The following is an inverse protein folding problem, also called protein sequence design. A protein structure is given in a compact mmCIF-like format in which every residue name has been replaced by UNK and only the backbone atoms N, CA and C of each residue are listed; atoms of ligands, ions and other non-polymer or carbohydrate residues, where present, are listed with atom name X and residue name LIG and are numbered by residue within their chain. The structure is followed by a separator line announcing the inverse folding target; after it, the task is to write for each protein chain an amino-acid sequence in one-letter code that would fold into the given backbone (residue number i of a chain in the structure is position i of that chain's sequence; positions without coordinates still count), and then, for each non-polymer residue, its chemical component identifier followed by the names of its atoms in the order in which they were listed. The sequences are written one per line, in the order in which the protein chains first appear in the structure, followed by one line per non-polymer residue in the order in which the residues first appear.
data_IF_963658949809
#
_entry.id   IF_963658949809
#
_cell.length_a   1.000
_cell.length_b   1.000
_cell.length_c   1.000
_cell.angle_alpha   90.00
_cell.angle_beta   90.00
_cell.angle_gamma   90.00
#
_symmetry.space_group_name_H-M   'P 1'
#
loop_
_entity.id
_entity.type
_entity.pdbx_description
1 polymer ?
#
# COMPACT_ATOMS: atom_id res chain seq x y z
N UNK A 1 -8.31 3.20 -10.01
CA UNK A 1 -6.86 3.54 -9.64
C UNK A 1 -5.90 3.32 -9.23
N UNK A 2 -4.67 3.72 -9.09
CA UNK A 2 -3.31 3.18 -9.31
C UNK A 2 -2.43 3.87 -7.60
N UNK A 3 -1.71 2.83 -6.83
CA UNK A 3 -0.77 3.34 -5.88
C UNK A 3 0.50 2.44 -6.02
N UNK A 4 1.51 3.43 -5.86
CA UNK A 4 2.92 2.91 -6.07
C UNK A 4 3.36 3.10 -4.23
N UNK A 5 3.90 2.20 -4.07
CA UNK A 5 4.48 2.21 -2.46
C UNK A 5 5.62 1.94 -2.78
N UNK A 6 6.92 2.61 -2.40
CA UNK A 6 8.19 2.89 -2.40
C UNK A 6 8.69 2.24 -1.57
N UNK A 7 9.88 1.55 -1.62
CA UNK A 7 10.39 0.66 -0.30
C UNK A 7 11.60 0.83 -0.49
N UNK A 8 12.25 1.19 1.29
CA UNK A 8 13.65 0.98 1.35
C UNK A 8 14.19 0.01 0.24
N UNK A 9 15.37 0.80 -0.24
CA UNK A 9 16.44 -0.67 -0.49
C UNK A 9 15.84 -1.33 -1.86
N UNK A 10 14.78 -0.82 -2.43
CA UNK A 10 14.54 -1.41 -3.76
C UNK A 10 14.11 -0.26 -4.73
N UNK A 11 14.47 -0.79 -5.81
CA UNK A 11 14.65 0.02 -7.44
C UNK A 11 13.22 0.22 -7.96
N UNK A 12 12.58 -1.09 -8.12
CA UNK A 12 11.16 -0.85 -8.30
C UNK A 12 9.83 -0.31 -7.04
N UNK A 13 8.54 0.22 -7.39
CA UNK A 13 7.35 0.20 -6.42
C UNK A 13 6.95 -0.93 -6.22
N UNK A 14 6.25 -1.11 -5.28
CA UNK A 14 5.01 -2.37 -5.73
C UNK A 14 4.04 -1.43 -5.87
N UNK A 15 3.09 -2.25 -7.32
CA UNK A 15 2.08 -1.37 -7.70
C UNK A 15 1.03 -2.17 -7.30
N UNK A 16 -0.23 -1.12 -6.49
CA UNK A 16 -1.65 -1.44 -6.74
C UNK A 16 -2.47 -1.09 -7.51
N UNK A 17 -2.81 -1.95 -8.43
CA UNK A 17 -3.97 -1.40 -9.25
C UNK A 17 -5.12 -2.12 -9.16
N UNK A 18 -6.69 -1.17 -8.94
CA UNK A 18 -7.98 -2.09 -8.35
C UNK A 18 -8.81 -0.54 -8.70
N UNK A 19 -10.16 -0.66 -8.53
CA UNK A 19 -11.52 0.14 -8.60
C UNK A 19 -11.50 0.87 -7.12
N UNK A 20 -10.88 0.51 -6.04
CA UNK A 20 -10.59 1.04 -5.10
C UNK A 20 -9.68 0.85 -4.47
N UNK A 21 -8.84 2.05 -4.02
CA UNK A 21 -7.62 1.42 -2.74
C UNK A 21 -7.76 2.09 -1.81
N UNK A 22 -7.58 1.81 -0.47
CA UNK A 22 -7.45 2.47 0.74
C UNK A 22 -6.22 1.91 1.31
N UNK A 23 -5.68 2.92 1.89
CA UNK A 23 -3.77 3.17 2.39
C UNK A 23 -4.58 3.70 4.04
N UNK A 24 -4.29 2.49 4.70
CA UNK A 24 -4.70 2.86 6.31
C UNK A 24 -3.03 2.67 6.98
N UNK A 25 -2.77 3.33 8.14
CA UNK A 25 -1.98 3.25 8.89
C UNK A 25 -2.20 2.86 10.29
N UNK A 26 -2.20 1.23 10.55
CA UNK A 26 -2.22 0.39 11.50
C UNK A 26 -0.93 0.46 12.87
N UNK A 27 -1.01 0.38 13.83
CA UNK A 27 -0.42 0.48 15.25
C UNK A 27 -0.24 -1.25 15.78
N UNK A 28 0.20 -2.48 15.52
CA UNK A 28 -0.01 -3.80 15.96
C UNK A 28 1.35 -4.03 16.81
N UNK A 29 0.95 -4.54 18.07
CA UNK A 29 2.17 -4.69 18.65
C UNK A 29 3.19 -4.07 18.92
N UNK A 30 3.07 -2.39 19.24
CA UNK A 30 3.71 -1.38 19.16
C UNK A 30 4.62 -1.43 17.73
N UNK A 31 4.53 -2.04 16.70
CA UNK A 31 5.14 -1.93 15.17
C UNK A 31 4.22 -1.38 14.54
N UNK A 32 4.42 0.01 13.91
CA UNK A 32 3.88 0.51 12.65
C UNK A 32 3.84 0.25 11.32
N UNK A 33 2.79 -0.53 11.02
CA UNK A 33 2.30 -0.85 9.62
C UNK A 33 1.61 -0.37 8.38
N UNK A 34 1.82 0.18 7.09
CA UNK A 34 1.08 0.47 6.16
C UNK A 34 -0.18 -0.76 5.81
N UNK A 35 -1.61 -0.55 5.83
CA UNK A 35 -1.84 -1.82 5.37
C UNK A 35 -2.64 -1.14 3.97
N UNK A 36 -2.44 -1.75 2.93
CA UNK A 36 -2.98 -1.15 1.63
C UNK A 36 -3.81 -2.26 1.03
N UNK A 37 -5.34 -1.69 1.24
CA UNK A 37 -6.69 -2.67 0.63
C UNK A 37 -6.74 -2.57 -0.73
N UNK A 38 -7.03 -3.43 -1.74
CA UNK A 38 -6.88 -3.22 -2.91
C UNK A 38 -8.10 -3.56 -3.41
N UNK A 39 -9.77 -3.09 -3.80
CA UNK A 39 -10.88 -3.61 -4.11
C UNK A 39 -10.40 -3.56 -5.63
N UNK A 40 -11.19 -4.66 -6.57
CA UNK A 40 -10.99 -5.03 -7.86
C UNK A 40 -11.97 -5.75 -8.08
N UNK A 41 -12.92 -5.72 -9.22
CA UNK A 41 -13.97 -6.58 -9.32
C UNK A 41 -14.56 -7.18 -8.75
N UNK A 42 -15.29 -6.61 -7.37
CA UNK A 42 -15.81 -7.39 -6.23
C UNK A 42 -15.07 -8.10 -4.98
N UNK A 43 -13.91 -8.48 -5.96
CA UNK A 43 -12.85 -9.08 -4.82
C UNK A 43 -11.81 -7.85 -3.86
N UNK A 44 -11.25 -8.51 -2.96
CA UNK A 44 -10.67 -7.38 -1.71
C UNK A 44 -9.03 -8.10 -1.56
N UNK A 45 -8.22 -7.51 -2.35
CA UNK A 45 -6.58 -7.79 -1.28
C UNK A 45 -6.46 -6.73 -0.27
N UNK A 46 -5.77 -7.29 0.54
CA UNK A 46 -5.36 -6.69 2.16
C UNK A 46 -3.46 -7.10 1.88
N UNK A 47 -2.76 -5.76 2.34
CA UNK A 47 -1.51 -6.70 2.61
C UNK A 47 -1.17 -5.18 3.41
N UNK A 48 0.27 -6.17 4.62
CA UNK A 48 0.29 -5.32 5.50
C UNK A 48 2.26 -5.11 5.07
N UNK A 49 2.82 -3.92 4.91
CA UNK A 49 4.04 -3.32 5.41
C UNK A 49 4.20 -2.79 6.16
N UNK A 50 5.03 -3.18 6.34
CA UNK A 50 6.16 -2.03 8.29
C UNK A 50 6.29 -0.98 7.35
N UNK A 51 5.84 0.02 8.04
CA UNK A 51 6.43 1.14 7.89
C UNK A 51 7.42 2.09 7.74
N UNK A 52 8.83 1.49 8.82
CA UNK A 52 10.15 1.77 8.43
C UNK A 52 10.52 0.88 7.43
N UNK A 53 9.63 0.08 6.43
CA UNK A 53 10.39 0.01 5.36
C UNK A 53 9.86 0.74 3.86
N UNK A 54 8.72 1.59 4.40
CA UNK A 54 7.98 2.59 3.38
C UNK A 54 8.75 3.81 3.22
N UNK A 55 9.38 4.00 2.02
CA UNK A 55 9.97 5.17 1.97
C UNK A 55 8.85 6.55 1.31
N UNK A 56 8.06 5.49 0.40
CA UNK A 56 6.79 6.84 0.12
C UNK A 56 5.78 5.99 -0.48
N UNK A 57 4.46 6.62 -0.61
CA UNK A 57 3.24 6.00 -0.87
C UNK A 57 2.84 7.23 -2.09
N UNK A 58 2.81 7.17 -3.33
CA UNK A 58 1.92 7.80 -4.42
C UNK A 58 0.90 7.47 -4.76
N UNK A 59 -0.19 8.66 -5.03
CA UNK A 59 -1.38 8.37 -5.67
C UNK A 59 -1.31 8.24 -6.99
N UNK A 60 -1.88 7.80 -7.89
CA UNK A 60 -1.51 7.89 -9.17
C UNK A 60 -3.49 7.88 -9.83
N UNK A 61 -3.82 8.64 -10.37
CA UNK A 61 -5.50 9.21 -10.79
C UNK A 61 -4.84 9.56 -12.29
N UNK A 62 -5.03 8.21 -13.34
CA UNK A 62 -5.16 9.13 -14.54
C UNK A 62 -6.93 9.59 -15.18
#
# INVERSE_FOLDING_TARGET
MKVEVYLNGTKEPLVYIGDRIDVLDLNLNNINYKQIRCFKNGFSKSELIEAKLVKRVTEKAE
#
